data_IF_996621545263
#
_entry.id   IF_996621545263
#
_cell.length_a   1.000
_cell.length_b   1.000
_cell.length_c   1.000
_cell.angle_alpha   90.00
_cell.angle_beta   90.00
_cell.angle_gamma   90.00
#
_symmetry.space_group_name_H-M   'P 1'
#
loop_
_entity.id
_entity.type
_entity.pdbx_description
1 polymer ?
#
# COMPACT_ATOMS: atom_id res chain seq x y z
N UNK A 1 -28.69 13.98 -2.86
CA UNK A 1 -28.74 13.76 -2.23
C UNK A 1 -27.32 14.75 -1.25
N UNK A 2 -27.37 15.85 -0.45
CA UNK A 2 -26.41 16.52 -0.24
C UNK A 2 -26.14 16.62 1.36
N UNK A 3 -25.19 16.30 1.23
CA UNK A 3 -24.69 15.89 2.69
C UNK A 3 -23.81 17.46 3.07
N UNK A 4 -24.42 17.96 3.87
CA UNK A 4 -24.31 19.24 4.86
C UNK A 4 -22.95 19.08 5.91
N UNK A 5 -21.97 19.30 5.54
CA UNK A 5 -21.34 18.81 7.52
C UNK A 5 -21.74 19.85 9.01
N UNK A 6 -22.35 19.40 9.67
CA UNK A 6 -22.90 20.02 11.16
C UNK A 6 -22.31 21.07 12.18
N UNK A 7 -21.33 21.81 11.31
CA UNK A 7 -20.52 22.29 11.95
C UNK A 7 -21.14 23.88 12.30
N UNK A 8 -22.34 24.46 12.10
CA UNK A 8 -23.13 25.45 11.79
C UNK A 8 -23.75 26.34 13.22
N UNK A 9 -23.95 24.93 14.08
CA UNK A 9 -25.32 25.13 15.11
C UNK A 9 -24.35 25.70 16.37
N UNK A 10 -23.50 26.51 16.73
CA UNK A 10 -23.16 26.30 17.97
C UNK A 10 -22.29 27.95 18.16
N UNK A 11 -22.79 29.32 17.27
CA UNK A 11 -22.36 30.70 18.29
C UNK A 11 -23.88 31.73 17.37
N UNK A 12 -24.90 31.71 17.94
CA UNK A 12 -25.88 32.72 18.52
C UNK A 12 -25.70 33.23 19.86
N UNK A 13 -25.18 34.13 20.22
CA UNK A 13 -25.46 34.93 21.27
C UNK A 13 -25.35 36.70 21.06
N UNK A 14 -26.39 37.15 20.82
CA UNK A 14 -26.90 38.13 20.55
C UNK A 14 -26.32 39.44 21.72
N UNK A 15 -25.71 40.13 21.89
CA UNK A 15 -25.49 41.14 22.91
C UNK A 15 -25.97 42.12 22.37
N UNK A 16 -27.13 42.86 22.70
CA UNK A 16 -27.95 43.91 22.47
C UNK A 16 -26.89 45.17 22.61
N UNK A 17 -26.67 46.06 21.93
CA UNK A 17 -25.83 47.54 21.78
C UNK A 17 -26.34 48.79 21.15
N UNK A 18 -26.69 50.02 21.86
CA UNK A 18 -27.94 50.97 21.46
C UNK A 18 -27.44 51.67 20.02
N UNK A 19 -27.49 52.19 19.05
CA UNK A 19 -27.32 53.03 17.89
C UNK A 19 -27.01 54.26 18.46
N UNK A 20 -25.58 54.86 17.94
CA UNK A 20 -25.05 56.30 17.96
C UNK A 20 -24.58 56.23 16.61
N UNK A 21 -25.56 57.16 16.28
CA UNK A 21 -25.22 57.75 14.42
C UNK A 21 -23.57 57.88 14.59
N UNK A 22 -22.83 58.45 13.75
CA UNK A 22 -21.72 58.83 12.95
C UNK A 22 -21.86 58.64 11.72
N UNK A 23 -21.49 59.60 11.09
CA UNK A 23 -21.47 60.06 9.83
C UNK A 23 -21.42 58.91 8.35
N UNK A 24 -22.70 59.09 7.67
CA UNK A 24 -22.35 58.32 6.28
C UNK A 24 -20.89 58.84 5.71
N UNK A 25 -20.25 58.20 5.07
CA UNK A 25 -19.10 58.23 3.94
C UNK A 25 -19.67 57.62 2.94
N UNK A 26 -20.66 57.89 2.13
CA UNK A 26 -20.50 56.72 0.97
C UNK A 26 -19.31 56.03 0.45
N UNK A 27 -18.84 54.57 0.56
CA UNK A 27 -18.18 53.92 0.02
C UNK A 27 -18.53 54.16 -1.86
N UNK A 28 -17.41 54.28 -2.28
CA UNK A 28 -18.03 54.51 -3.96
C UNK A 28 -18.35 53.43 -4.24
N UNK A 29 -18.96 53.09 -4.81
CA UNK A 29 -19.91 52.16 -5.55
C UNK A 29 -19.10 51.51 -6.41
N UNK A 30 -17.62 51.49 -6.24
CA UNK A 30 -16.58 51.21 -6.95
C UNK A 30 -15.38 50.17 -6.22
N UNK A 31 -15.71 50.06 -4.83
CA UNK A 31 -15.04 49.50 -4.03
C UNK A 31 -15.18 47.58 -4.47
N UNK A 32 -14.44 47.10 -5.50
CA UNK A 32 -14.46 46.27 -5.86
C UNK A 32 -14.13 45.00 -4.66
N UNK A 33 -14.80 44.22 -3.99
CA UNK A 33 -14.47 43.23 -3.23
C UNK A 33 -13.12 42.60 -3.18
N UNK A 34 -12.26 42.90 -3.00
CA UNK A 34 -10.64 42.67 -2.54
C UNK A 34 -10.96 41.43 -1.57
N UNK A 35 -10.99 40.35 -2.86
CA UNK A 35 -10.80 38.59 -2.19
C UNK A 35 -9.48 38.79 -1.79
N UNK A 36 -9.40 38.86 -0.28
CA UNK A 36 -7.78 38.80 -0.23
C UNK A 36 -7.34 37.00 -0.44
N UNK A 37 -6.55 36.48 -0.26
CA UNK A 37 -6.24 34.98 -0.60
C UNK A 37 -6.22 34.38 0.99
N UNK A 38 -6.97 33.38 1.48
CA UNK A 38 -6.72 32.88 2.58
C UNK A 38 -5.06 32.47 2.69
N UNK A 39 -4.85 32.35 3.94
CA UNK A 39 -3.42 31.12 4.25
C UNK A 39 -3.71 29.97 4.05
N UNK A 40 -3.09 29.40 3.72
CA UNK A 40 -2.66 27.67 3.76
C UNK A 40 -2.92 27.15 5.13
N UNK A 41 -4.25 25.98 4.44
CA UNK A 41 -4.66 25.29 5.71
C UNK A 41 -3.56 24.17 5.68
N UNK A 42 -2.95 23.86 7.09
CA UNK A 42 -1.98 22.31 7.11
C UNK A 42 -2.88 21.90 7.66
N UNK A 43 -2.75 20.34 6.94
CA UNK A 43 -3.35 19.18 7.67
C UNK A 43 -2.48 17.98 8.06
N UNK A 44 -2.69 17.99 9.69
CA UNK A 44 -1.60 17.26 10.36
C UNK A 44 -2.52 16.09 10.63
N UNK A 45 -1.11 14.95 10.71
CA UNK A 45 -1.56 13.77 11.75
C UNK A 45 -1.70 13.83 13.13
N UNK A 46 -2.72 13.96 13.95
CA UNK A 46 -3.31 13.61 15.45
C UNK A 46 -2.76 12.77 16.10
N UNK A 47 -2.64 13.04 17.19
CA UNK A 47 -2.08 11.83 18.28
C UNK A 47 -2.01 10.29 17.59
N UNK A 48 -3.73 10.13 17.78
CA UNK A 48 -4.19 8.89 16.82
C UNK A 48 -3.38 8.40 15.94
N UNK A 49 -3.48 9.16 14.60
CA UNK A 49 -2.58 8.84 13.49
C UNK A 49 -0.85 8.44 14.01
N UNK A 50 -0.64 8.73 14.90
CA UNK A 50 1.24 8.76 15.30
C UNK A 50 1.15 7.79 16.17
N UNK A 51 0.56 7.07 17.11
CA UNK A 51 0.15 6.34 17.97
C UNK A 51 -0.11 4.99 17.34
N UNK A 52 -0.74 5.05 16.01
CA UNK A 52 -0.61 3.90 15.10
C UNK A 52 0.14 3.42 13.94
N UNK A 53 1.26 4.33 14.19
CA UNK A 53 2.65 4.13 13.15
C UNK A 53 3.11 3.66 14.23
N UNK A 54 3.89 3.80 15.71
CA UNK A 54 3.90 3.38 16.79
C UNK A 54 3.65 1.80 16.88
N UNK A 55 2.43 1.90 16.96
CA UNK A 55 1.61 -0.03 17.21
C UNK A 55 1.81 -0.77 16.18
N UNK A 56 1.78 -0.28 14.77
CA UNK A 56 2.25 -1.31 13.60
C UNK A 56 3.44 -1.49 13.32
N UNK A 57 4.55 -0.51 13.66
CA UNK A 57 6.21 -0.72 14.10
C UNK A 57 6.47 -2.17 14.74
N UNK A 58 6.19 -1.74 15.71
CA UNK A 58 5.86 -3.05 16.87
C UNK A 58 5.15 -4.09 16.32
N UNK A 59 3.91 -4.33 16.18
CA UNK A 59 3.51 -5.43 15.45
C UNK A 59 4.38 -6.58 14.28
N UNK A 60 4.57 -5.58 13.42
CA UNK A 60 5.72 -5.40 12.16
C UNK A 60 7.54 -6.58 12.69
N UNK A 61 7.91 -5.79 13.69
CA UNK A 61 8.88 -6.25 14.26
C UNK A 61 8.72 -7.49 15.18
N UNK A 62 7.45 -7.38 15.62
CA UNK A 62 7.32 -8.83 16.71
C UNK A 62 7.08 -9.99 15.32
N UNK A 63 6.26 -9.59 14.30
CA UNK A 63 5.81 -10.53 13.51
C UNK A 63 7.26 -10.89 11.94
N UNK A 64 8.38 -10.11 12.48
CA UNK A 64 8.87 -10.31 11.87
C UNK A 64 10.14 -11.38 12.45
N UNK A 65 10.27 -10.84 13.80
CA UNK A 65 10.87 -12.18 14.65
C UNK A 65 10.17 -13.07 14.57
N UNK A 66 9.26 -13.05 14.64
CA UNK A 66 8.00 -15.01 14.72
C UNK A 66 8.53 -15.43 13.75
N UNK A 67 8.86 -14.76 12.24
CA UNK A 67 8.57 -15.45 11.21
C UNK A 67 10.22 -16.38 10.71
N UNK A 68 10.98 -14.82 11.20
CA UNK A 68 12.66 -15.49 11.79
C UNK A 68 12.89 -17.29 12.62
N UNK A 69 12.39 -16.68 13.71
CA UNK A 69 12.03 -17.88 14.74
C UNK A 69 11.68 -19.27 13.99
N UNK A 70 10.66 -18.75 13.45
CA UNK A 70 9.92 -20.45 12.82
C UNK A 70 10.92 -21.23 11.68
N UNK A 71 11.29 -19.72 10.78
CA UNK A 71 12.43 -20.45 10.15
C UNK A 71 13.83 -21.02 10.31
N UNK A 72 14.31 -20.94 11.62
CA UNK A 72 15.06 -21.79 12.60
C UNK A 72 15.02 -23.34 12.08
N UNK A 73 13.89 -23.82 12.47
CA UNK A 73 13.93 -25.33 12.40
C UNK A 73 13.37 -26.04 11.16
N UNK A 74 13.32 -25.25 9.70
CA UNK A 74 13.13 -25.40 8.30
C UNK A 74 14.05 -25.74 8.00
N UNK A 75 14.65 -26.84 6.84
CA UNK A 75 15.53 -26.89 6.07
C UNK A 75 16.44 -25.69 5.16
N UNK A 76 17.01 -25.41 4.82
CA UNK A 76 17.73 -24.13 4.26
C UNK A 76 16.74 -24.18 2.56
N UNK A 77 17.15 -25.11 1.75
CA UNK A 77 15.74 -25.28 0.64
C UNK A 77 14.48 -25.18 0.57
N UNK A 78 14.11 -25.34 2.14
CA UNK A 78 12.34 -25.25 2.10
C UNK A 78 12.22 -23.80 2.91
N UNK A 79 13.32 -23.19 3.17
CA UNK A 79 12.96 -21.69 4.10
C UNK A 79 12.61 -20.18 3.57
N UNK A 80 12.88 -20.53 1.85
CA UNK A 80 12.23 -19.21 0.92
C UNK A 80 11.26 -18.70 1.50
N UNK A 81 9.97 -19.13 2.11
CA UNK A 81 8.60 -18.29 1.73
C UNK A 81 9.04 -17.95 2.94
N UNK A 82 9.85 -18.54 4.05
CA UNK A 82 9.84 -17.82 5.69
C UNK A 82 11.21 -16.82 5.30
N UNK A 83 11.98 -16.09 4.32
CA UNK A 83 12.47 -15.27 3.98
C UNK A 83 12.23 -14.18 3.25
N UNK A 84 10.95 -14.68 2.61
CA UNK A 84 10.24 -13.67 1.66
C UNK A 84 9.45 -12.83 2.95
N UNK A 85 8.74 -13.65 3.55
CA UNK A 85 7.78 -12.92 4.44
C UNK A 85 8.32 -12.34 5.90
N UNK A 86 9.49 -12.89 6.20
CA UNK A 86 10.32 -12.28 7.36
C UNK A 86 11.00 -10.56 6.99
N UNK A 87 11.59 -10.82 5.51
CA UNK A 87 12.22 -9.46 4.59
C UNK A 87 10.92 -8.48 4.29
N UNK A 88 9.66 -8.81 3.85
CA UNK A 88 8.98 -8.10 3.89
C UNK A 88 8.17 -7.28 4.92
N UNK A 89 8.31 -7.96 6.34
CA UNK A 89 7.76 -7.32 7.64
C UNK A 89 8.98 -6.52 8.22
N UNK A 90 10.22 -6.60 7.97
CA UNK A 90 10.78 -5.94 8.35
C UNK A 90 11.44 -4.63 7.53
N UNK A 91 11.19 -4.50 6.46
CA UNK A 91 10.91 -3.55 5.21
C UNK A 91 9.66 -2.94 5.82
N UNK A 92 9.13 -3.61 5.61
CA UNK A 92 7.56 -2.23 6.45
C UNK A 92 7.95 -2.21 7.86
N UNK A 93 8.29 -2.94 8.80
CA UNK A 93 8.69 -1.90 10.37
C UNK A 93 9.88 -0.82 9.86
N UNK A 94 11.05 -1.06 8.72
CA UNK A 94 11.81 0.05 8.66
C UNK A 94 10.82 1.34 8.05
N UNK A 95 9.91 1.26 7.38
CA UNK A 95 9.09 2.12 6.96
C UNK A 95 8.23 2.98 7.56
N UNK A 96 7.22 2.02 8.76
CA UNK A 96 6.74 2.86 9.71
C UNK A 96 7.19 3.39 10.72
N UNK A 97 8.41 2.70 11.18
CA UNK A 97 9.67 3.79 11.85
C UNK A 97 10.08 4.72 11.17
N UNK A 98 10.28 5.28 9.80
CA UNK A 98 10.57 6.50 9.34
C UNK A 98 9.30 7.17 9.37
N UNK A 99 7.84 6.90 9.10
CA UNK A 99 6.42 7.65 9.20
C UNK A 99 6.67 7.87 10.77
N UNK A 100 6.83 7.11 11.76
CA UNK A 100 6.81 7.58 12.92
C UNK A 100 7.62 8.47 13.66
N UNK A 101 8.79 8.65 12.87
CA UNK A 101 9.44 9.52 13.39
C UNK A 101 9.35 10.93 12.19
N UNK A 102 8.54 10.72 11.17
CA UNK A 102 8.61 11.61 10.07
C UNK A 102 8.97 12.11 8.97
N UNK A 103 10.55 11.24 9.38
CA UNK A 103 11.47 11.19 8.23
C UNK A 103 10.76 10.94 7.00
N UNK A 104 9.99 9.90 7.04
CA UNK A 104 8.67 9.07 5.78
C UNK A 104 8.11 10.28 4.86
N UNK A 105 7.75 10.93 5.86
CA UNK A 105 6.78 12.25 5.38
C UNK A 105 7.48 13.68 4.39
N UNK A 106 6.63 13.71 3.58
CA UNK A 106 7.11 15.17 2.92
C UNK A 106 5.57 16.30 2.74
N UNK A 107 5.64 17.80 2.57
CA UNK A 107 4.50 18.04 2.50
C UNK A 107 3.82 18.53 0.92
N UNK A 108 2.71 18.50 0.70
CA UNK A 108 2.51 18.81 -0.54
C UNK A 108 1.47 19.70 -0.99
N UNK A 109 1.15 20.61 -1.55
CA UNK A 109 0.31 22.01 -1.75
C UNK A 109 -1.00 21.43 -2.65
N UNK A 110 -1.91 21.46 -2.23
CA UNK A 110 -3.06 21.32 -3.24
C UNK A 110 -4.09 22.41 -3.12
N UNK A 111 -4.93 22.46 -4.27
CA UNK A 111 -6.13 23.71 -4.25
C UNK A 111 -7.66 23.09 -3.97
N UNK A 112 -8.16 23.17 -3.42
CA UNK A 112 -10.09 23.24 -3.66
C UNK A 112 -10.52 24.52 -3.78
N UNK A 113 -11.20 24.18 -5.00
CA UNK A 113 -12.00 25.39 -5.53
C UNK A 113 -13.64 25.33 -4.46
N UNK A 114 -13.55 26.36 -3.80
CA UNK A 114 -14.87 26.35 -3.46
C UNK A 114 -16.17 27.26 -4.35
N UNK A 115 -17.00 26.66 -4.59
CA UNK A 115 -18.45 27.12 -5.00
C UNK A 115 -19.07 28.09 -4.55
N UNK A 116 -19.41 29.00 -5.03
CA UNK A 116 -20.27 30.20 -4.10
C UNK A 116 -21.37 30.04 -4.73
N UNK A 117 -22.46 30.47 -4.38
CA UNK A 117 -23.66 30.87 -4.95
C UNK A 117 -23.82 31.97 -5.40
N UNK A 118 -23.45 32.73 -4.95
CA UNK A 118 -23.86 34.74 -5.30
C UNK A 118 -22.19 34.78 -5.25
N UNK A 119 -20.90 34.97 -5.18
CA UNK A 119 -20.16 35.34 -4.97
C UNK A 119 -18.89 34.57 -5.92
N UNK A 120 -17.79 35.31 -6.70
CA UNK A 120 -16.82 34.46 -7.55
C UNK A 120 -16.34 32.93 -6.72
N UNK A 121 -16.01 31.96 -7.72
CA UNK A 121 -15.47 31.02 -6.95
C UNK A 121 -14.10 31.05 -6.19
N UNK A 122 -14.00 30.90 -4.91
CA UNK A 122 -12.39 31.16 -4.19
C UNK A 122 -11.82 29.77 -4.32
N UNK A 123 -10.12 29.92 -4.28
CA UNK A 123 -9.38 28.80 -4.16
C UNK A 123 -9.23 28.75 -2.63
N UNK A 124 -9.02 27.84 -2.05
CA UNK A 124 -8.76 27.67 -0.63
C UNK A 124 -7.24 26.41 -1.31
N UNK A 125 -5.64 26.98 -0.51
CA UNK A 125 -4.85 26.34 -0.42
C UNK A 125 -4.81 25.01 0.85
N UNK A 126 -4.49 24.04 0.37
CA UNK A 126 -4.54 23.12 1.38
C UNK A 126 -2.88 22.67 1.53
N UNK A 127 -2.32 22.28 2.53
CA UNK A 127 -0.82 21.49 3.00
C UNK A 127 -1.17 20.07 3.57
N UNK A 128 -0.78 19.26 2.90
CA UNK A 128 -0.98 17.50 3.30
C UNK A 128 0.29 17.15 3.56
N UNK A 129 0.57 15.88 4.59
CA UNK A 129 1.57 15.33 4.50
C UNK A 129 1.26 14.16 3.27
N UNK A 130 2.78 13.82 2.84
CA UNK A 130 2.33 12.42 2.01
C UNK A 130 3.53 11.56 3.00
N UNK A 131 2.49 10.36 3.09
CA UNK A 131 3.77 9.43 3.61
C UNK A 131 4.30 8.81 2.61
N UNK A 132 5.69 9.05 2.05
CA UNK A 132 6.41 9.11 0.88
C UNK A 132 6.87 7.56 0.88
N UNK A 133 7.40 7.26 2.45
CA UNK A 133 7.87 5.69 2.98
C UNK A 133 7.38 4.28 2.49
N UNK A 134 5.60 4.94 2.44
CA UNK A 134 4.89 4.03 2.08
C UNK A 134 4.97 3.21 0.71
N UNK A 135 5.12 4.09 -0.65
CA UNK A 135 5.50 3.49 -1.91
C UNK A 135 7.17 2.94 -1.82
N UNK A 136 7.98 3.59 -0.86
CA UNK A 136 9.08 2.62 -0.95
C UNK A 136 8.45 1.15 -0.32
N UNK A 137 8.32 1.25 0.85
CA UNK A 137 7.76 -0.20 1.59
C UNK A 137 7.11 -0.93 -0.07
N UNK A 138 6.10 -0.39 -0.37
CA UNK A 138 5.54 -1.10 -1.70
C UNK A 138 6.47 -1.69 -2.83
N UNK A 139 7.30 -0.83 -3.18
CA UNK A 139 7.85 -1.03 -3.70
C UNK A 139 8.66 -2.39 -3.78
N UNK A 140 8.91 -2.33 -2.42
CA UNK A 140 9.93 -3.56 -2.39
C UNK A 140 9.50 -5.10 -2.15
N UNK A 141 8.28 -4.33 -1.29
CA UNK A 141 7.27 -5.92 -0.34
C UNK A 141 6.46 -6.06 -1.65
N UNK A 142 6.31 -5.46 -2.37
CA UNK A 142 5.17 -6.06 -3.41
C UNK A 142 5.80 -7.22 -4.50
N UNK A 143 7.20 -7.00 -4.42
CA UNK A 143 8.06 -7.80 -5.18
C UNK A 143 8.02 -9.22 -4.70
N UNK A 144 8.31 -9.18 -3.50
CA UNK A 144 8.13 -9.82 -2.48
C UNK A 144 7.15 -11.21 -2.26
N UNK A 145 6.04 -10.12 -2.10
CA UNK A 145 4.73 -11.03 -2.07
C UNK A 145 4.09 -11.74 -2.97
N UNK A 146 4.45 -11.29 -4.41
CA UNK A 146 4.35 -11.49 -5.09
C UNK A 146 4.82 -12.83 -6.17
N UNK A 147 6.33 -12.88 -5.44
CA UNK A 147 7.21 -13.88 -5.57
C UNK A 147 6.63 -14.80 -4.54
N UNK A 148 6.36 -15.07 -3.71
CA UNK A 148 5.59 -15.87 -2.87
C UNK A 148 4.24 -16.58 -3.58
N UNK A 149 3.39 -15.80 -4.04
CA UNK A 149 2.15 -16.27 -5.00
C UNK A 149 2.25 -16.95 -6.34
N UNK A 150 3.34 -16.57 -6.89
CA UNK A 150 4.07 -16.98 -8.27
C UNK A 150 4.20 -18.33 -7.87
N UNK A 151 5.29 -18.01 -7.01
CA UNK A 151 5.94 -19.88 -6.31
C UNK A 151 4.92 -20.78 -5.98
N UNK A 152 3.79 -19.87 -5.41
CA UNK A 152 2.88 -20.96 -4.84
C UNK A 152 1.60 -21.55 -6.26
N UNK A 153 1.78 -21.15 -7.16
CA UNK A 153 0.85 -21.47 -8.26
C UNK A 153 2.03 -22.03 -9.64
N UNK A 154 3.14 -22.15 -8.88
CA UNK A 154 4.37 -22.64 -10.26
C UNK A 154 4.46 -22.10 -11.26
N UNK A 155 4.43 -20.59 -11.02
CA UNK A 155 4.28 -19.88 -12.61
C UNK A 155 6.07 -19.81 -12.76
N UNK A 156 6.13 -19.89 -14.21
CA UNK A 156 7.54 -19.61 -14.38
C UNK A 156 7.88 -18.55 -14.09
N UNK A 157 9.50 -18.49 -14.61
CA UNK A 157 10.44 -16.98 -14.63
C UNK A 157 9.99 -15.98 -15.37
N UNK A 158 9.48 -16.20 -16.50
CA UNK A 158 8.96 -14.87 -17.49
C UNK A 158 7.50 -14.42 -17.06
N UNK A 159 6.27 -15.33 -16.70
CA UNK A 159 5.24 -15.17 -16.08
C UNK A 159 5.98 -14.38 -14.69
N UNK A 160 6.59 -14.67 -13.78
CA UNK A 160 6.82 -13.88 -12.30
C UNK A 160 7.39 -12.64 -12.82
N UNK A 161 8.60 -12.27 -14.02
CA UNK A 161 9.16 -11.22 -13.83
C UNK A 161 8.00 -10.44 -14.19
N UNK A 162 6.97 -10.54 -15.74
CA UNK A 162 5.95 -10.19 -15.97
C UNK A 162 5.13 -9.44 -14.34
N UNK A 163 4.93 -10.32 -13.74
CA UNK A 163 4.09 -9.91 -12.83
C UNK A 163 4.74 -8.66 -11.61
N UNK A 164 5.89 -8.92 -11.44
CA UNK A 164 6.73 -8.19 -10.63
C UNK A 164 7.11 -6.90 -10.98
N UNK A 165 7.29 -6.58 -12.33
CA UNK A 165 7.31 -5.32 -13.60
C UNK A 165 5.89 -4.95 -13.46
N UNK A 166 5.41 -5.28 -13.59
CA UNK A 166 3.78 -4.77 -13.57
C UNK A 166 3.31 -4.01 -11.80
N UNK A 167 3.69 -4.67 -11.03
CA UNK A 167 3.92 -4.23 -9.75
C UNK A 167 4.87 -3.06 -9.68
N UNK A 168 5.88 -3.33 -9.72
CA UNK A 168 7.10 -1.88 -9.77
C UNK A 168 5.93 -0.70 -11.02
N UNK A 169 5.47 -0.83 -12.04
CA UNK A 169 4.63 0.19 -12.53
C UNK A 169 3.61 0.59 -11.59
N UNK A 170 2.57 -0.14 -10.84
CA UNK A 170 1.84 -0.26 -10.45
C UNK A 170 2.13 0.76 -9.42
N UNK A 171 3.19 0.79 -8.65
CA UNK A 171 3.93 1.15 -6.99
C UNK A 171 3.84 2.85 -7.91
N UNK A 172 4.89 2.58 -9.05
CA UNK A 172 5.84 3.97 -8.87
C UNK A 172 4.54 5.08 -9.43
N UNK A 173 3.97 4.59 -10.50
CA UNK A 173 2.68 5.43 -10.67
C UNK A 173 1.73 5.40 -9.94
N UNK A 174 1.42 5.06 -9.12
CA UNK A 174 0.57 5.63 -7.70
C UNK A 174 1.58 6.59 -6.37
N UNK A 175 2.74 6.22 -6.90
CA UNK A 175 3.90 7.70 -6.03
C UNK A 175 3.52 8.79 -7.28
N UNK A 176 3.90 8.87 -8.27
CA UNK A 176 3.89 9.77 -9.06
C UNK A 176 2.41 10.69 -9.20
N UNK A 177 1.13 9.65 -9.15
CA UNK A 177 0.17 10.20 -8.78
C UNK A 177 -0.16 11.16 -8.02
N UNK A 178 0.26 10.60 -6.31
CA UNK A 178 0.55 11.35 -5.45
C UNK A 178 1.33 12.97 -5.41
N UNK A 179 1.92 12.77 -6.12
CA UNK A 179 3.14 13.61 -6.02
C UNK A 179 2.58 14.68 -7.16
N UNK A 180 1.89 14.44 -8.93
CA UNK A 180 1.30 15.30 -9.34
C UNK A 180 0.03 16.25 -8.76
N UNK A 181 0.62 16.61 -7.45
CA UNK A 181 -1.40 17.25 -7.31
C UNK A 181 -0.69 19.27 -7.83
N UNK A 182 -2.23 19.50 -8.00
CA UNK A 182 -1.92 19.99 -8.93
C UNK A 182 -1.27 20.29 -10.83
N UNK A 183 -1.51 19.24 -11.09
CA UNK A 183 -1.33 18.94 -12.64
C UNK A 183 -1.88 18.09 -12.82
N UNK A 184 -3.46 18.16 -12.88
CA UNK A 184 -4.69 17.14 -12.91
C UNK A 184 -4.35 16.29 -13.70
N UNK A 185 -3.90 16.37 -15.07
CA UNK A 185 -4.02 15.88 -16.23
C UNK A 185 -2.64 14.73 -15.84
N UNK A 186 -1.34 15.27 -15.59
CA UNK A 186 -0.34 14.37 -15.17
C UNK A 186 -0.87 13.58 -13.54
N UNK A 187 -1.30 14.07 -12.86
CA UNK A 187 -2.05 13.49 -11.83
C UNK A 187 -2.99 12.30 -12.23
N UNK A 188 -3.63 12.06 -13.49
CA UNK A 188 -4.79 11.24 -13.61
C UNK A 188 -4.29 10.05 -14.76
N UNK A 189 -3.10 10.71 -15.73
CA UNK A 189 -2.27 10.20 -16.25
C UNK A 189 -1.55 8.63 -15.36
N UNK A 190 -0.53 9.17 -14.42
CA UNK A 190 -0.05 8.60 -13.79
C UNK A 190 -0.99 7.14 -12.99
N UNK A 191 -2.25 7.40 -12.38
CA UNK A 191 -3.21 7.04 -12.23
C UNK A 191 -3.65 6.37 -12.83
N UNK A 192 -4.31 6.29 -14.41
CA UNK A 192 -4.50 5.43 -15.35
C UNK A 192 -3.15 4.55 -15.21
N UNK A 193 -2.09 4.77 -15.53
CA UNK A 193 -0.50 3.73 -15.79
C UNK A 193 -0.75 2.95 -14.44
N UNK A 194 -0.96 3.37 -13.29
CA UNK A 194 -1.31 2.58 -12.00
C UNK A 194 -1.90 1.61 -12.48
N UNK A 195 -3.47 1.95 -12.58
CA UNK A 195 -4.48 1.04 -12.73
C UNK A 195 -4.12 -0.20 -14.21
N UNK A 196 -3.88 0.57 -15.00
CA UNK A 196 -3.47 -0.89 -16.25
C UNK A 196 -2.16 -1.78 -15.89
N UNK A 197 -1.51 -1.29 -14.90
CA UNK A 197 -0.21 -2.32 -14.46
C UNK A 197 -0.51 -2.84 -13.05
N UNK A 198 -1.98 -2.48 -12.63
CA UNK A 198 -2.30 -3.47 -11.53
C UNK A 198 -3.55 -4.56 -12.10
N UNK A 199 -4.17 -4.26 -13.49
CA UNK A 199 -5.09 -5.40 -14.20
C UNK A 199 -4.00 -6.17 -14.84
N UNK A 200 -2.75 -5.95 -15.01
CA UNK A 200 -1.47 -6.75 -15.57
C UNK A 200 -1.21 -7.88 -14.58
N UNK A 201 -1.14 -7.58 -13.43
CA UNK A 201 -1.03 -7.94 -11.63
C UNK A 201 -2.16 -9.22 -11.63
N UNK A 202 -3.67 -8.71 -11.61
CA UNK A 202 -4.73 -9.49 -12.24
C UNK A 202 -4.73 -10.51 -12.87
N UNK A 203 -4.52 -10.37 -13.90
CA UNK A 203 -3.96 -11.09 -15.22
C UNK A 203 -3.52 -12.17 -15.09
N UNK A 204 -2.22 -12.14 -14.56
CA UNK A 204 -1.21 -13.08 -14.39
C UNK A 204 -1.52 -13.92 -12.74
N UNK A 205 -2.47 -13.11 -12.11
CA UNK A 205 -3.00 -14.27 -10.77
C UNK A 205 -4.22 -14.96 -11.29
N UNK A 206 -5.04 -14.24 -11.78
CA UNK A 206 -6.34 -15.08 -12.37
C UNK A 206 -6.69 -16.08 -13.77
N UNK A 207 -5.26 -15.53 -14.44
CA UNK A 207 -5.23 -16.59 -15.83
C UNK A 207 -4.43 -17.26 -15.74
N UNK A 208 -2.93 -16.94 -15.84
CA UNK A 208 -1.59 -18.00 -15.89
C UNK A 208 -1.54 -18.32 -14.52
N UNK A 209 -1.46 -18.17 -13.35
CA UNK A 209 -1.49 -18.74 -12.32
C UNK A 209 -2.76 -19.58 -11.54
N UNK A 210 -3.71 -19.40 -12.11
CA UNK A 210 -5.00 -20.19 -11.69
C UNK A 210 -4.64 -21.54 -12.97
N UNK A 211 -4.20 -21.09 -14.15
CA UNK A 211 -3.86 -22.06 -15.07
C UNK A 211 -2.86 -23.47 -14.46
N UNK A 212 -1.70 -22.81 -13.85
CA UNK A 212 -0.47 -23.54 -13.26
C UNK A 212 -0.99 -24.10 -12.01
N UNK A 213 -1.89 -23.35 -11.06
CA UNK A 213 -2.06 -24.15 -10.06
C UNK A 213 -3.39 -25.20 -10.26
N UNK A 214 -4.35 -25.33 -10.96
CA UNK A 214 -4.39 -25.80 -11.48
C UNK A 214 -4.35 -27.51 -11.95
N UNK A 215 -2.65 -27.27 -12.79
CA UNK A 215 -2.34 -28.25 -13.04
C UNK A 215 -1.30 -29.13 -11.89
N UNK A 216 -1.18 -28.80 -10.71
CA UNK A 216 -0.79 -29.28 -9.50
C UNK A 216 -1.57 -29.84 -8.89
N UNK A 217 -2.80 -29.80 -8.99
CA UNK A 217 -4.03 -30.65 -8.46
C UNK A 217 -5.04 -29.48 -7.73
N UNK A 218 -6.27 -30.02 -7.52
CA UNK A 218 -7.44 -29.80 -6.91
C UNK A 218 -6.84 -28.61 -5.42
N UNK A 219 -5.84 -29.42 -4.38
CA UNK A 219 -5.68 -28.65 -3.24
C UNK A 219 -4.76 -27.35 -3.36
N UNK A 220 -3.61 -27.37 -4.37
CA UNK A 220 -3.14 -26.24 -4.81
C UNK A 220 -3.98 -25.22 -5.51
N UNK A 221 -4.64 -25.66 -5.90
CA UNK A 221 -5.71 -24.65 -7.05
C UNK A 221 -6.34 -24.04 -5.96
N UNK A 222 -7.28 -24.58 -5.59
CA UNK A 222 -8.01 -23.69 -4.05
C UNK A 222 -7.44 -23.05 -3.38
N UNK A 223 -6.27 -23.20 -2.74
CA UNK A 223 -5.35 -22.56 -2.04
C UNK A 223 -5.02 -21.13 -2.72
N UNK A 224 -4.59 -21.15 -3.85
CA UNK A 224 -3.57 -20.42 -4.46
C UNK A 224 -4.91 -19.19 -4.82
N UNK A 225 -6.13 -19.73 -5.31
CA UNK A 225 -6.90 -18.83 -5.74
C UNK A 225 -7.92 -18.32 -4.41
N UNK A 226 -7.48 -19.05 -3.22
CA UNK A 226 -8.02 -17.79 -2.32
C UNK A 226 -6.86 -16.89 -1.61
N UNK A 227 -5.74 -17.26 -2.09
CA UNK A 227 -5.02 -16.31 -2.00
C UNK A 227 -4.76 -15.46 -2.70
N UNK A 228 -4.94 -15.53 -4.29
CA UNK A 228 -4.96 -14.46 -5.24
C UNK A 228 -6.37 -13.73 -5.12
N UNK A 229 -7.40 -13.90 -4.43
CA UNK A 229 -8.50 -13.28 -4.34
C UNK A 229 -8.19 -12.27 -3.32
N UNK A 230 -7.80 -13.48 -2.02
CA UNK A 230 -7.34 -12.44 -1.05
C UNK A 230 -6.49 -10.87 -0.80
N UNK A 231 -5.46 -11.53 -1.79
CA UNK A 231 -4.66 -10.14 -2.28
C UNK A 231 -5.06 -9.20 -3.00
N UNK A 232 -5.68 -9.71 -4.20
CA UNK A 232 -6.21 -9.20 -5.04
C UNK A 232 -7.46 -7.44 -3.97
N UNK A 233 -8.33 -7.97 -3.55
CA UNK A 233 -9.43 -7.05 -2.76
C UNK A 233 -8.30 -6.54 -1.69
N UNK A 234 -7.32 -6.75 -0.93
CA UNK A 234 -6.70 -6.19 0.14
C UNK A 234 -5.79 -4.88 -1.03
N UNK A 235 -5.25 -5.18 -1.70
CA UNK A 235 -4.83 -4.63 -3.26
C UNK A 235 -5.35 -2.97 -3.46
N UNK A 236 -6.72 -3.91 -3.81
CA UNK A 236 -7.70 -2.86 -4.48
C UNK A 236 -8.35 -1.46 -3.76
N UNK A 237 -7.82 -2.51 -2.31
CA UNK A 237 -8.31 -0.85 -0.91
C UNK A 237 -7.32 0.09 -1.14
N UNK A 238 -6.23 0.24 -1.21
CA UNK A 238 -5.23 0.59 -1.51
C UNK A 238 -5.27 2.32 -2.43
N UNK A 239 -5.79 2.24 -3.65
CA UNK A 239 -5.98 3.19 -4.24
C UNK A 239 -6.93 4.05 -4.08
N UNK A 240 -7.80 3.51 -3.45
CA UNK A 240 -9.37 3.62 -2.85
C UNK A 240 -9.08 4.81 -1.53
N UNK A 241 -8.06 4.29 -0.43
CA UNK A 241 -7.95 5.15 0.56
C UNK A 241 -6.90 6.58 -0.13
N UNK A 242 -6.14 6.20 -0.63
CA UNK A 242 -5.55 7.52 -1.69
C UNK A 242 -6.39 8.41 -2.12
N UNK A 243 -7.75 8.48 -2.04
CA UNK A 243 -8.52 9.32 -3.26
C UNK A 243 -8.72 10.84 -2.08
N UNK A 244 -7.32 10.96 -1.20
CA UNK A 244 -7.80 12.16 0.12
C UNK A 244 -9.22 12.28 0.36
N UNK A 245 -10.42 11.72 0.20
CA UNK A 245 -11.56 12.39 0.92
C UNK A 245 -11.04 11.78 2.36
N UNK A 246 -10.64 10.93 2.54
CA UNK A 246 -9.95 10.48 4.13
C UNK A 246 -9.15 11.95 5.08
N UNK A 247 -9.21 12.14 6.70
CA UNK A 247 -8.67 13.06 7.17
C UNK A 247 -6.93 12.40 6.88
N UNK A 248 -5.83 12.84 7.69
CA UNK A 248 -4.78 12.38 7.33
C UNK A 248 -4.54 11.54 8.72
N UNK A 249 -5.30 11.11 9.97
CA UNK A 249 -5.31 10.55 10.52
C UNK A 249 -6.15 8.68 10.29
N UNK A 250 -7.45 8.72 9.27
CA UNK A 250 -7.85 7.54 9.13
C UNK A 250 -7.43 7.65 7.82
N UNK A 251 -6.26 8.15 7.02
CA UNK A 251 -5.74 7.70 6.12
C UNK A 251 -4.83 6.82 6.58
N UNK A 252 -3.90 7.46 7.62
CA UNK A 252 -3.13 6.11 8.44
C UNK A 252 -3.11 5.11 8.72
N UNK A 253 -4.88 5.33 9.63
CA UNK A 253 -5.28 4.22 9.99
C UNK A 253 -5.35 3.07 9.02
N UNK A 254 -5.73 3.91 7.73
CA UNK A 254 -6.73 2.51 6.72
C UNK A 254 -5.64 1.67 6.26
N UNK A 255 -4.31 2.42 5.45
CA UNK A 255 -3.01 2.05 5.26
C UNK A 255 -2.53 1.09 6.65
N UNK A 256 -2.39 1.66 7.75
CA UNK A 256 -2.19 0.32 8.45
C UNK A 256 -2.70 -0.73 8.74
N UNK A 257 -3.91 -0.98 8.78
CA UNK A 257 -4.91 -2.13 8.70
C UNK A 257 -4.69 -2.84 7.68
N UNK A 258 -4.41 -1.92 5.86
CA UNK A 258 -4.01 -2.73 4.59
C UNK A 258 -2.83 -3.98 5.32
N UNK A 259 -1.80 -2.90 5.59
CA UNK A 259 -0.17 -3.35 5.46
C UNK A 259 -0.31 -4.24 6.62
N UNK A 260 -1.31 -4.86 7.86
CA UNK A 260 -1.02 -5.78 8.28
C UNK A 260 -1.68 -6.83 7.65
N UNK A 261 -2.91 -6.67 7.00
CA UNK A 261 -3.74 -7.72 6.18
C UNK A 261 -2.74 -8.36 5.38
N UNK A 262 -1.81 -7.03 4.61
CA UNK A 262 -0.82 -7.80 3.11
C UNK A 262 0.32 -8.49 3.69
N UNK A 263 0.81 -8.32 4.71
CA UNK A 263 1.82 -8.79 5.54
C UNK A 263 1.81 -9.57 6.61
N UNK A 264 1.76 -9.58 7.63
CA UNK A 264 1.68 -10.39 9.03
C UNK A 264 0.47 -11.10 8.83
N UNK A 265 -0.61 -11.15 8.67
CA UNK A 265 -1.50 -11.71 8.38
C UNK A 265 -1.43 -12.57 7.34
N UNK A 266 -1.13 -11.95 5.97
CA UNK A 266 -1.38 -13.32 5.16
C UNK A 266 0.16 -14.06 5.10
N UNK A 267 1.33 -13.89 5.49
CA UNK A 267 2.42 -14.29 5.57
C UNK A 267 1.91 -15.66 7.32
N UNK A 268 1.33 -15.38 8.22
CA UNK A 268 1.15 -16.22 9.26
C UNK A 268 0.72 -17.11 8.24
N UNK A 269 -0.61 -16.59 7.43
CA UNK A 269 -1.36 -17.74 7.04
C UNK A 269 -1.29 -18.45 6.15
N UNK A 270 -0.35 -18.12 5.13
CA UNK A 270 1.14 -18.93 4.05
C UNK A 270 1.65 -19.57 4.78
N UNK A 271 2.45 -19.59 5.64
CA UNK A 271 3.58 -20.00 6.07
C UNK A 271 2.98 -21.29 7.07
N UNK A 272 1.87 -21.11 7.86
CA UNK A 272 1.11 -22.35 8.42
C UNK A 272 0.38 -23.05 7.83
N UNK A 273 0.13 -22.94 6.52
CA UNK A 273 -1.08 -23.59 5.15
C UNK A 273 0.52 -24.74 4.76
N UNK A 274 1.19 -23.53 4.22
CA UNK A 274 2.72 -24.51 3.41
C UNK A 274 3.26 -25.10 4.70
N UNK A 275 3.32 -25.00 5.83
CA UNK A 275 3.97 -26.40 6.79
C UNK A 275 3.29 -27.63 7.02
N UNK A 276 1.89 -27.04 6.83
CA UNK A 276 0.69 -28.22 7.15
C UNK A 276 0.38 -29.34 6.51
N UNK A 277 0.42 -28.96 4.91
CA UNK A 277 -0.50 -29.41 3.78
C UNK A 277 0.66 -29.76 2.79
N UNK A 278 1.03 -31.01 2.35
CA UNK A 278 1.72 -31.56 1.87
C UNK A 278 1.95 -31.58 0.48
N UNK A 279 1.26 -31.37 -0.04
CA UNK A 279 0.38 -31.06 -1.83
C UNK A 279 1.29 -29.64 -1.93
N UNK A 280 0.66 -28.44 -1.39
CA UNK A 280 1.66 -27.42 -1.49
C UNK A 280 2.85 -27.26 -1.07
N UNK A 281 3.86 -28.38 -0.36
CA UNK A 281 5.22 -28.18 -0.05
C UNK A 281 5.67 -29.15 -1.44
N UNK A 282 5.24 -29.98 -2.06
CA UNK A 282 5.46 -30.83 -3.22
C UNK A 282 5.53 -30.05 -4.33
N UNK A 283 4.56 -29.20 -4.59
CA UNK A 283 4.46 -27.95 -5.83
C UNK A 283 5.60 -27.15 -5.86
N UNK A 284 5.89 -26.75 -4.50
CA UNK A 284 7.01 -25.49 -4.41
C UNK A 284 8.34 -26.13 -4.37
N UNK A 285 8.89 -26.81 -5.64
CA UNK A 285 10.03 -26.98 -6.05
C UNK A 285 10.98 -25.97 -7.24
N UNK A 286 11.61 -26.47 -8.02
CA UNK A 286 12.79 -25.70 -8.71
C UNK A 286 13.93 -24.74 -8.39
N UNK A 287 14.64 -24.19 -9.73
CA UNK A 287 15.53 -23.52 -8.82
C UNK A 287 15.80 -22.65 -7.84
N UNK A 288 15.13 -21.75 -7.65
CA UNK A 288 14.47 -21.23 -6.27
C UNK A 288 15.37 -21.45 -5.27
N UNK A 289 14.89 -23.33 -4.93
CA UNK A 289 14.79 -23.88 -4.14
C UNK A 289 16.21 -25.06 -4.14
N UNK A 290 16.71 -25.37 -5.15
CA UNK A 290 17.68 -25.98 -5.51
C UNK A 290 19.22 -25.62 -6.17
N UNK A 291 18.64 -24.36 -6.74
CA UNK A 291 20.07 -23.88 -7.51
C UNK A 291 19.51 -24.48 -8.90
N UNK A 292 20.39 -23.72 -10.12
CA UNK A 292 20.35 -24.17 -11.39
C UNK A 292 20.89 -25.80 -11.72
N UNK A 293 20.32 -26.98 -12.15
CA UNK A 293 20.05 -28.42 -12.17
C UNK A 293 21.62 -28.75 -11.63
N UNK A 294 22.83 -28.42 -11.85
CA UNK A 294 24.08 -29.03 -11.35
C UNK A 294 24.97 -28.53 -10.37
N UNK A 295 25.01 -27.67 -9.79
CA UNK A 295 26.11 -27.62 -8.81
C UNK A 295 26.45 -28.69 -7.88
N UNK A 296 26.97 -29.28 -8.03
CA UNK A 296 27.78 -30.25 -7.13
C UNK A 296 27.69 -31.91 -6.99
N UNK A 297 26.73 -32.31 -7.80
CA UNK A 297 26.97 -34.22 -7.39
C UNK A 297 27.66 -34.56 -8.67
N UNK A 298 28.79 -34.66 -8.01
CA UNK A 298 29.94 -35.64 -8.72
C UNK A 298 29.65 -37.34 -7.95
N UNK A 299 28.71 -37.71 -8.77
CA UNK A 299 29.01 -39.31 -8.40
C UNK A 299 29.82 -39.75 -8.83
N UNK A 300 30.42 -39.73 -7.29
CA UNK A 300 32.37 -40.70 -7.79
C UNK A 300 31.37 -42.16 -7.95
N UNK A 301 31.33 -42.64 -8.96
CA UNK A 301 31.61 -44.23 -9.03
C UNK A 301 32.37 -44.40 -8.56
N UNK A 302 31.63 -45.82 -7.42
CA UNK A 302 32.71 -46.95 -7.10
C UNK A 302 33.04 -47.23 -7.89
N UNK A 303 34.24 -47.35 -8.36
CA UNK A 303 34.46 -48.40 -9.24
C UNK A 303 35.05 -49.99 -8.08
N UNK A 304 34.40 -50.31 -8.02
CA UNK A 304 33.92 -51.80 -7.43
C UNK A 304 33.81 -52.91 -9.05
N UNK A 305 34.84 -52.61 -9.55
CA UNK A 305 35.21 -53.92 -10.46
C UNK A 305 36.77 -53.80 -10.36
N UNK A 306 37.06 -54.55 -10.49
CA UNK A 306 38.64 -55.15 -10.37
C UNK A 306 39.79 -55.90 -9.08
N UNK A 307 39.76 -56.37 -8.70
CA UNK A 307 40.85 -58.02 -8.49
C UNK A 307 40.18 -58.76 -8.49
#
# INVERSE_FOLDING_TARGET
MMIVPTAEMFMKTSTLLVPTATSTHHASDTAFPTVIPDLPIFEHAGTTGYRTLWAVFVLLVLSSAAFAGLSWNVPVSKRYLHVLTTTATLTSALAYFGLATKQGITWHVYRVVVHNEHVPNTVQHFVRPIAWAHYVDWLITGPLLLAQVSFLAGLDGAHTLITIAANTIFVLGGLFSAFATGHKGAQWGWYTISAIAYFVVLWQLFVNGRAHAAAQGNTVSRFFLSVAIYTSLVWAAYPITGTRVLSVNHEIIAYAVLDLLAKPIFGAWLLTTYSKVPEIQAGLGGFWSRGLDAEGRIRIADDEDGA
#
